data_IF_590962123291
#
_entry.id   IF_590962123291
#
_cell.length_a   1.000
_cell.length_b   1.000
_cell.length_c   1.000
_cell.angle_alpha   90.00
_cell.angle_beta   90.00
_cell.angle_gamma   90.00
#
_symmetry.space_group_name_H-M   'P 1'
#
loop_
_entity.id
_entity.type
_entity.pdbx_description
1 polymer ?
#
# COMPACT_ATOMS: atom_id res chain seq x y z
N UNK A 1 4.76 10.51 2.97
CA UNK A 1 4.81 8.95 3.15
C UNK A 1 5.40 8.05 1.76
N UNK A 2 4.55 8.39 0.61
CA UNK A 2 4.73 7.89 -0.74
C UNK A 2 4.83 8.75 -1.57
N UNK A 3 5.92 9.99 -0.94
CA UNK A 3 5.94 11.27 -1.52
C UNK A 3 6.78 11.12 -2.87
N UNK A 4 6.26 11.62 -3.75
CA UNK A 4 6.65 11.79 -5.34
C UNK A 4 6.02 12.68 -5.40
N UNK A 5 6.65 13.74 -5.97
CA UNK A 5 6.03 15.40 -6.78
C UNK A 5 4.55 15.08 -7.35
N UNK A 6 4.14 14.12 -8.09
CA UNK A 6 3.25 14.05 -8.69
C UNK A 6 2.43 12.96 -8.03
N UNK A 7 3.06 12.21 -7.19
CA UNK A 7 1.71 10.67 -6.85
C UNK A 7 1.85 10.85 -5.02
N UNK A 8 2.05 11.85 -4.51
CA UNK A 8 2.35 12.20 -3.22
C UNK A 8 0.58 11.86 -2.93
N UNK A 9 0.57 10.68 -1.47
CA UNK A 9 -1.08 10.75 -1.13
C UNK A 9 -0.71 10.71 0.34
N UNK A 10 -1.74 11.69 0.79
CA UNK A 10 -1.86 11.95 2.07
C UNK A 10 -2.77 10.65 3.34
N UNK A 11 -2.06 10.42 3.96
CA UNK A 11 -2.33 9.76 4.63
C UNK A 11 -4.29 9.91 5.18
N UNK A 12 -4.75 11.27 4.98
CA UNK A 12 -5.87 11.53 5.14
C UNK A 12 -6.85 11.06 3.81
N UNK A 13 -6.35 10.96 2.77
CA UNK A 13 -6.86 10.66 1.39
C UNK A 13 -7.19 8.91 1.12
N UNK A 14 -6.54 8.24 1.98
CA UNK A 14 -6.64 6.89 1.91
C UNK A 14 -7.60 5.99 2.34
N UNK A 15 -8.28 5.55 1.01
CA UNK A 15 -9.78 5.28 1.45
C UNK A 15 -9.61 3.37 2.24
N UNK A 16 -8.86 3.07 1.21
CA UNK A 16 -8.58 1.44 2.09
C UNK A 16 -7.13 0.93 1.83
N UNK A 17 -6.21 0.22 2.61
CA UNK A 17 -4.94 -0.18 2.20
C UNK A 17 -5.25 -1.58 2.36
N UNK A 18 -5.21 -2.47 1.41
CA UNK A 18 -5.21 -4.17 0.81
C UNK A 18 -4.02 -4.79 0.99
N UNK A 19 -3.67 -6.03 1.35
CA UNK A 19 -2.82 -6.52 1.19
C UNK A 19 -2.92 -7.78 0.15
N UNK A 20 -2.47 -7.52 -1.25
CA UNK A 20 -2.61 -8.20 -2.11
C UNK A 20 -1.66 -9.39 -2.34
N UNK A 21 -1.54 -10.36 -3.02
CA UNK A 21 -0.55 -11.69 -3.46
C UNK A 21 -0.82 -11.17 -4.80
N UNK A 22 0.77 -11.23 -6.03
CA UNK A 22 1.01 -10.94 -7.36
C UNK A 22 0.87 -12.25 -7.18
N UNK A 23 0.42 -12.78 -8.30
CA UNK A 23 0.20 -13.99 -8.72
C UNK A 23 1.23 -15.06 -9.48
N UNK A 24 1.94 -13.74 -10.20
CA UNK A 24 2.58 -14.42 -10.98
C UNK A 24 4.00 -14.60 -10.46
N UNK A 25 4.40 -14.43 -9.00
CA UNK A 25 5.67 -14.05 -7.99
C UNK A 25 4.92 -15.24 -6.96
N UNK A 26 3.72 -14.92 -7.05
CA UNK A 26 3.66 -15.22 -5.43
C UNK A 26 3.81 -14.53 -3.93
N UNK A 27 4.90 -13.20 -3.78
CA UNK A 27 4.78 -12.35 -3.38
C UNK A 27 3.86 -11.34 -3.26
N UNK A 28 3.81 -10.41 -1.99
CA UNK A 28 2.50 -9.69 -1.52
C UNK A 28 3.31 -8.25 -1.79
N UNK A 29 1.96 -7.74 -2.12
CA UNK A 29 2.36 -6.14 -1.82
C UNK A 29 1.06 -5.18 -1.05
N UNK A 30 1.31 -4.40 -0.95
CA UNK A 30 0.11 -3.65 0.01
C UNK A 30 -0.60 -2.55 -1.33
N UNK A 31 -2.09 -2.69 -2.18
CA UNK A 31 -2.64 -1.80 -2.59
C UNK A 31 -3.25 -1.06 -1.48
N UNK A 32 -2.81 0.57 -2.18
CA UNK A 32 -3.42 1.40 -1.07
C UNK A 32 -4.21 2.43 -2.45
N UNK A 33 -5.76 2.47 -1.90
CA UNK A 33 -6.67 3.04 -2.87
C UNK A 33 -6.90 4.69 -1.98
N UNK A 34 -7.38 5.70 -2.75
CA UNK A 34 -7.85 6.94 -2.26
C UNK A 34 -7.50 7.45 -4.06
N UNK A 35 -8.89 8.07 -3.50
CA UNK A 35 -9.47 9.10 -4.43
C UNK A 35 -9.46 8.84 -5.85
N UNK A 36 -10.03 7.46 -6.79
CA UNK A 36 -9.55 6.92 -7.77
C UNK A 36 -8.50 6.92 -8.04
N UNK A 37 -7.71 6.62 -7.26
CA UNK A 37 -5.91 6.35 -7.62
C UNK A 37 -5.80 4.97 -6.32
N UNK A 38 -5.00 4.21 -7.28
CA UNK A 38 -4.01 3.07 -6.25
C UNK A 38 -2.95 3.10 -6.78
N UNK A 39 -2.65 3.06 -4.93
CA UNK A 39 -0.66 2.75 -5.39
C UNK A 39 -0.42 1.46 -5.01
N UNK A 40 1.06 1.16 -5.25
CA UNK A 40 1.38 -0.09 -5.15
C UNK A 40 2.62 0.00 -4.02
N UNK A 41 2.83 -0.66 -3.05
CA UNK A 41 4.25 -0.03 -2.02
C UNK A 41 4.25 -1.60 -1.49
N UNK A 42 5.67 -1.95 -1.33
CA UNK A 42 6.15 -3.06 -0.54
C UNK A 42 6.40 -4.16 -1.32
N UNK A 43 6.53 -4.57 -2.87
CA UNK A 43 6.34 -5.48 -3.55
C UNK A 43 7.40 -6.67 -2.83
N UNK A 44 8.49 -5.72 -2.73
CA UNK A 44 9.83 -6.74 -1.81
C UNK A 44 9.72 -7.09 -0.19
N UNK A 45 9.05 -6.47 0.49
CA UNK A 45 8.83 -6.30 2.12
C UNK A 45 7.57 -7.85 2.37
N UNK A 46 8.90 -8.72 3.08
CA UNK A 46 7.81 -9.85 4.10
C UNK A 46 6.66 -9.26 4.56
N UNK A 47 5.35 -10.11 3.85
CA UNK A 47 4.24 -9.80 4.47
C UNK A 47 3.95 -9.00 6.07
N UNK A 48 4.39 -10.14 7.00
CA UNK A 48 4.42 -10.04 8.28
C UNK A 48 4.44 -8.55 8.82
N UNK A 49 5.79 -7.66 7.80
CA UNK A 49 5.86 -6.16 7.48
C UNK A 49 4.93 -5.30 7.05
N UNK A 50 4.35 -5.76 5.75
CA UNK A 50 3.33 -5.43 5.20
C UNK A 50 2.02 -5.17 5.90
N UNK A 51 2.17 -6.05 7.34
CA UNK A 51 0.57 -6.40 7.73
C UNK A 51 0.85 -5.26 9.05
N UNK A 52 2.14 -4.85 9.34
CA UNK A 52 2.15 -3.70 10.09
C UNK A 52 2.24 -2.36 9.22
N UNK A 53 2.57 -2.26 8.20
CA UNK A 53 2.48 -0.81 7.33
C UNK A 53 0.81 -0.53 7.26
N UNK A 54 0.33 -1.40 6.96
CA UNK A 54 -1.16 -1.77 6.74
C UNK A 54 -2.12 -1.14 8.07
N UNK A 55 -1.42 -1.62 8.83
CA UNK A 55 -1.99 -1.25 10.72
C UNK A 55 -2.15 0.32 10.71
N UNK A 56 -0.71 0.48 10.81
CA UNK A 56 0.19 1.83 10.86
C UNK A 56 -0.61 3.09 10.23
N UNK A 57 -1.12 2.53 8.33
CA UNK A 57 -1.53 3.80 7.35
C UNK A 57 -3.00 3.52 7.62
N UNK A 58 -4.33 2.28 8.44
CA UNK A 58 -5.43 2.84 8.78
C UNK A 58 -5.47 3.22 9.84
N UNK A 59 -4.64 2.89 11.11
CA UNK A 59 -5.25 3.16 12.04
C UNK A 59 -5.19 4.82 12.38
#
# INVERSE_FOLDING_TARGET
LFSRKNNEIKKADIEAVEVTVNPATGRYYLSIISDNRTAIFGKKIPIEDLRWVKKFLIN
#
